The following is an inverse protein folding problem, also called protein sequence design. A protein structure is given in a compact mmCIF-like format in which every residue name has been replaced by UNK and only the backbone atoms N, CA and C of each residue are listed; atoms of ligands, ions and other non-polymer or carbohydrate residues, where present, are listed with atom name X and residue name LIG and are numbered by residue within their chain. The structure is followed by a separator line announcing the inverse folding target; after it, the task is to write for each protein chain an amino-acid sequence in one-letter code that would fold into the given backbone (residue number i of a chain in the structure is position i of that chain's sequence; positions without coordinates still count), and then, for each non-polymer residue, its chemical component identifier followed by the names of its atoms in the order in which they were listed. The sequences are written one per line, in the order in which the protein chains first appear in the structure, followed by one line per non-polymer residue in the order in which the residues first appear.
data_IF_103952097763
#
_entry.id   IF_103952097763
#
_cell.length_a   1.000
_cell.length_b   1.000
_cell.length_c   1.000
_cell.angle_alpha   90.00
_cell.angle_beta   90.00
_cell.angle_gamma   90.00
#
_symmetry.space_group_name_H-M   'P 1'
#
loop_
_entity.id
_entity.type
_entity.pdbx_description
1 polymer ?
#
# COMPACT_ATOMS: atom_id res chain seq x y z
N UNK A 1 -60.54 -33.38 15.30
CA UNK A 1 -60.47 -33.38 16.88
C UNK A 1 -59.31 -32.43 16.87
N UNK A 2 -59.48 -31.16 17.95
CA UNK A 2 -58.33 -30.25 18.07
C UNK A 2 -58.06 -30.57 19.42
N UNK A 3 -56.99 -31.08 19.61
CA UNK A 3 -56.21 -31.48 21.06
C UNK A 3 -55.92 -30.42 22.20
N UNK A 4 -56.46 -30.13 22.96
CA UNK A 4 -56.22 -28.98 24.02
C UNK A 4 -55.30 -29.33 24.50
N UNK A 5 -53.51 -28.61 24.30
CA UNK A 5 -52.72 -29.19 24.98
C UNK A 5 -52.74 -27.79 26.72
N UNK A 6 -53.36 -28.84 27.47
CA UNK A 6 -52.86 -28.40 29.02
C UNK A 6 -51.72 -27.92 29.41
N UNK A 7 -51.04 -26.73 29.48
CA UNK A 7 -50.27 -26.42 29.97
C UNK A 7 -50.08 -26.52 31.48
N UNK A 8 -49.00 -27.92 31.86
CA UNK A 8 -48.92 -28.12 32.94
C UNK A 8 -48.18 -26.89 33.80
N UNK A 9 -49.18 -26.88 35.42
CA UNK A 9 -48.33 -25.89 36.32
C UNK A 9 -46.64 -25.46 36.46
N UNK A 10 -46.17 -26.95 36.09
CA UNK A 10 -44.78 -27.00 36.54
C UNK A 10 -44.13 -26.35 35.16
N UNK A 11 -44.44 -26.51 33.48
CA UNK A 11 -44.15 -26.14 32.83
C UNK A 11 -44.25 -24.39 32.33
N UNK A 12 -44.93 -23.94 33.21
CA UNK A 12 -45.67 -22.29 33.77
C UNK A 12 -45.23 -21.90 34.43
N UNK A 13 -44.18 -22.54 35.77
CA UNK A 13 -43.48 -22.38 36.22
C UNK A 13 -41.83 -22.17 35.87
N UNK A 14 -41.52 -23.14 35.59
CA UNK A 14 -40.14 -23.29 34.29
C UNK A 14 -39.92 -22.19 33.86
N UNK A 15 -40.91 -22.14 32.71
CA UNK A 15 -40.95 -20.87 31.96
C UNK A 15 -41.22 -19.12 32.52
N UNK A 16 -41.49 -18.89 33.64
CA UNK A 16 -41.66 -17.97 34.62
C UNK A 16 -40.33 -17.90 35.31
N UNK A 17 -39.45 -18.85 35.83
CA UNK A 17 -38.09 -18.46 36.15
C UNK A 17 -37.12 -18.23 35.25
N UNK A 18 -37.37 -19.10 33.88
CA UNK A 18 -36.50 -18.90 32.81
C UNK A 18 -36.50 -17.22 32.35
N UNK A 19 -37.28 -16.72 32.42
CA UNK A 19 -38.07 -15.21 31.99
C UNK A 19 -37.30 -14.47 33.52
N UNK A 20 -37.60 -14.69 34.19
CA UNK A 20 -37.12 -14.11 35.56
C UNK A 20 -35.50 -14.21 35.59
N UNK A 21 -34.66 -15.25 35.26
CA UNK A 21 -33.43 -15.32 35.02
C UNK A 21 -32.75 -14.82 33.75
N UNK A 22 -33.87 -14.37 32.67
CA UNK A 22 -32.88 -13.50 31.50
C UNK A 22 -33.41 -11.89 31.55
N UNK A 23 -34.09 -11.67 32.51
CA UNK A 23 -34.87 -10.48 32.58
C UNK A 23 -34.04 -9.58 34.03
N UNK A 24 -33.42 -9.95 34.55
CA UNK A 24 -32.63 -10.11 36.08
C UNK A 24 -31.19 -8.83 35.49
N UNK A 25 -31.82 -7.65 35.98
CA UNK A 25 -30.57 -6.70 35.85
C UNK A 25 -29.26 -6.88 36.06
N UNK A 26 -28.28 -7.21 34.87
CA UNK A 26 -26.67 -7.29 35.82
C UNK A 26 -26.96 -6.70 37.34
N UNK A 27 -25.71 -7.20 37.91
CA UNK A 27 -25.09 -6.50 38.87
C UNK A 27 -24.17 -5.11 38.48
N UNK A 28 -24.38 -4.16 39.40
CA UNK A 28 -23.76 -2.86 38.60
C UNK A 28 -21.92 -3.22 38.81
N UNK A 29 -21.25 -2.73 37.90
CA UNK A 29 -19.82 -2.82 37.77
C UNK A 29 -19.13 -2.09 38.61
N UNK A 30 -17.90 -2.75 39.61
CA UNK A 30 -17.57 -2.51 40.73
C UNK A 30 -16.59 -1.88 40.26
N UNK A 31 -16.34 -1.44 38.90
CA UNK A 31 -15.23 -0.22 38.22
C UNK A 31 -16.00 0.49 38.07
N UNK A 32 -17.10 1.11 38.02
CA UNK A 32 -17.65 2.13 38.52
C UNK A 32 -18.47 2.95 36.40
N UNK A 33 -19.21 3.82 36.39
CA UNK A 33 -19.61 3.82 35.42
C UNK A 33 -18.80 3.87 33.84
N UNK A 34 -18.51 3.04 32.75
CA UNK A 34 -18.84 2.78 31.51
C UNK A 34 -18.16 4.25 30.99
N UNK A 35 -17.37 5.04 30.68
CA UNK A 35 -17.03 6.42 30.34
C UNK A 35 -17.57 6.54 28.95
N UNK A 36 -18.22 7.65 28.61
CA UNK A 36 -18.91 7.84 27.46
C UNK A 36 -18.14 6.95 25.96
N UNK A 37 -18.42 6.81 25.02
CA UNK A 37 -17.58 6.22 24.00
C UNK A 37 -17.43 8.00 22.98
N UNK A 38 -16.29 7.69 23.43
CA UNK A 38 -14.84 9.10 22.85
C UNK A 38 -15.17 8.75 21.54
N UNK A 39 -15.90 9.72 20.52
CA UNK A 39 -15.55 9.42 19.21
C UNK A 39 -14.16 10.12 19.03
N UNK A 40 -13.04 9.19 18.01
CA UNK A 40 -11.43 9.94 18.51
C UNK A 40 -11.95 11.28 17.90
N UNK A 41 -11.02 12.20 18.90
CA UNK A 41 -10.49 13.38 18.79
C UNK A 41 -9.55 13.38 17.49
N UNK A 42 -9.75 13.90 16.64
CA UNK A 42 -8.86 14.24 15.20
C UNK A 42 -7.85 15.07 15.70
N UNK A 43 -7.03 15.04 16.93
CA UNK A 43 -5.30 16.01 17.25
C UNK A 43 -4.70 15.60 16.16
N UNK A 44 -4.71 17.47 15.49
CA UNK A 44 -4.52 17.49 14.59
C UNK A 44 -2.93 16.99 14.66
N UNK A 45 -1.99 16.00 13.50
CA UNK A 45 -0.85 15.20 13.08
C UNK A 45 0.67 16.28 13.70
N UNK A 46 0.75 16.51 15.64
CA UNK A 46 1.82 17.02 15.76
C UNK A 46 3.01 16.52 15.92
N UNK A 47 3.83 16.75 14.94
CA UNK A 47 5.33 16.17 14.73
C UNK A 47 5.57 16.21 15.91
N UNK A 48 5.96 15.41 16.68
CA UNK A 48 7.10 15.30 18.34
C UNK A 48 8.23 16.11 17.87
N UNK A 49 8.62 17.37 18.39
CA UNK A 49 9.75 17.89 18.04
C UNK A 49 10.89 16.81 18.70
N UNK A 50 11.44 16.42 17.42
CA UNK A 50 12.75 15.36 18.41
C UNK A 50 14.25 16.62 18.51
N UNK A 51 14.46 16.22 19.81
CA UNK A 51 15.53 17.14 20.01
C UNK A 51 16.97 16.67 19.25
N UNK A 52 17.93 17.53 18.76
CA UNK A 52 18.82 17.39 17.52
C UNK A 52 19.90 16.03 18.26
N UNK A 53 20.05 15.87 19.30
CA UNK A 53 20.67 14.49 19.70
C UNK A 53 20.31 13.40 20.57
N UNK A 54 18.78 13.51 19.85
CA UNK A 54 17.73 12.87 20.30
C UNK A 54 18.09 11.09 19.43
N UNK A 55 18.47 9.85 19.96
CA UNK A 55 19.36 8.98 19.10
C UNK A 55 18.16 7.70 19.84
N UNK A 56 17.17 7.57 19.16
CA UNK A 56 16.36 6.29 19.62
C UNK A 56 16.60 5.08 19.97
N UNK A 57 16.72 4.31 21.51
CA UNK A 57 16.95 3.02 20.98
C UNK A 57 16.93 1.85 20.44
N UNK A 58 17.54 1.21 19.40
CA UNK A 58 16.94 0.18 18.22
C UNK A 58 17.63 -0.88 18.88
N UNK A 59 16.61 -1.79 19.10
CA UNK A 59 16.98 -3.46 19.05
C UNK A 59 18.08 -3.79 18.02
N UNK A 60 18.61 -4.94 18.17
CA UNK A 60 19.61 -5.64 17.06
C UNK A 60 19.18 -5.97 15.89
N UNK A 61 17.77 -6.29 15.58
CA UNK A 61 16.88 -5.96 14.31
C UNK A 61 16.53 -5.11 13.66
N UNK A 62 16.33 -3.80 14.42
CA UNK A 62 15.91 -2.86 14.12
C UNK A 62 17.18 -2.09 13.41
N UNK A 63 18.05 -1.75 14.45
CA UNK A 63 19.00 -1.42 13.74
C UNK A 63 19.84 -1.81 12.06
N UNK A 64 19.49 -3.61 12.19
CA UNK A 64 20.03 -3.98 10.99
C UNK A 64 18.45 -3.68 9.74
N UNK A 65 17.56 -3.20 10.22
CA UNK A 65 16.23 -2.85 8.84
C UNK A 65 16.59 -2.16 8.43
N UNK A 66 17.86 -0.77 8.57
CA UNK A 66 18.02 0.26 8.09
C UNK A 66 16.40 1.45 8.52
N UNK A 67 17.34 2.94 7.93
CA UNK A 67 16.54 3.84 8.76
C UNK A 67 14.79 4.40 8.13
N UNK A 68 14.30 3.00 7.84
CA UNK A 68 13.42 2.93 6.97
C UNK A 68 12.70 4.16 6.11
N UNK A 69 13.74 4.42 5.52
CA UNK A 69 13.62 5.44 4.51
C UNK A 69 13.30 3.87 3.33
N UNK A 70 12.46 3.89 2.25
CA UNK A 70 11.71 3.40 1.27
C UNK A 70 13.24 3.06 -0.14
N UNK A 71 14.28 3.46 0.51
CA UNK A 71 15.08 2.99 -0.78
C UNK A 71 15.06 1.57 -1.23
N UNK A 72 14.74 0.47 -0.65
CA UNK A 72 14.94 -0.62 -0.92
C UNK A 72 13.82 -0.95 -1.48
N UNK A 73 12.40 -0.42 -1.61
CA UNK A 73 10.94 -1.38 -2.46
C UNK A 73 11.54 -1.55 -4.12
N UNK A 74 11.66 -0.13 -4.78
CA UNK A 74 11.66 -0.07 -5.93
C UNK A 74 12.99 -0.65 -6.73
N UNK A 75 14.20 -0.42 -5.59
CA UNK A 75 15.12 -1.14 -6.07
C UNK A 75 15.21 -2.86 -5.75
N UNK A 76 13.83 -3.50 -4.98
CA UNK A 76 14.62 -4.57 -4.95
C UNK A 76 13.38 -5.17 -5.68
N UNK A 77 12.39 -4.66 -6.54
CA UNK A 77 11.83 -5.35 -6.91
C UNK A 77 12.39 -5.25 -8.31
N UNK A 78 13.47 -4.10 -8.96
CA UNK A 78 14.14 -4.01 -9.86
C UNK A 78 14.91 -5.11 -9.83
N UNK A 79 15.65 -5.32 -8.72
CA UNK A 79 16.72 -6.73 -8.65
C UNK A 79 16.06 -8.20 -8.81
N UNK A 80 15.11 -8.29 -8.47
CA UNK A 80 14.09 -9.51 -9.03
C UNK A 80 14.08 -9.57 -10.26
N UNK A 81 13.08 -8.19 -11.06
CA UNK A 81 13.73 -8.45 -12.44
C UNK A 81 14.89 -8.63 -12.79
N UNK A 82 15.67 -7.78 -13.25
CA UNK A 82 17.28 -8.38 -13.45
C UNK A 82 17.53 -9.35 -13.46
N UNK A 83 17.40 -10.38 -12.16
CA UNK A 83 17.73 -11.55 -11.69
C UNK A 83 16.83 -12.65 -12.61
N UNK A 84 15.46 -12.30 -12.76
CA UNK A 84 14.52 -13.04 -14.03
C UNK A 84 14.40 -12.66 -14.81
N UNK A 85 14.97 -11.67 -15.68
CA UNK A 85 15.73 -11.75 -17.11
C UNK A 85 16.74 -11.84 -17.49
N UNK A 86 17.76 -12.78 -16.17
CA UNK A 86 18.89 -13.43 -16.97
C UNK A 86 19.98 -12.29 -16.83
N UNK A 87 19.54 -10.97 -16.07
CA UNK A 87 20.87 -10.13 -16.63
C UNK A 87 22.09 -10.19 -15.23
N UNK A 88 21.24 -10.70 -13.94
CA UNK A 88 22.29 -11.09 -12.92
C UNK A 88 22.07 -12.22 -12.32
N UNK A 89 22.58 -13.19 -11.27
CA UNK A 89 22.53 -14.55 -11.24
C UNK A 89 22.14 -14.31 -9.38
N UNK A 90 22.40 -13.36 -8.51
CA UNK A 90 21.92 -13.19 -7.46
C UNK A 90 21.76 -11.74 -7.36
N UNK A 91 21.03 -11.31 -6.69
CA UNK A 91 20.15 -10.11 -6.09
C UNK A 91 20.97 -8.89 -5.38
N UNK A 92 22.17 -9.42 -4.72
CA UNK A 92 22.82 -8.86 -3.79
C UNK A 92 24.06 -8.11 -4.63
N UNK A 93 24.11 -8.72 -5.85
CA UNK A 93 25.70 -8.32 -6.79
C UNK A 93 24.90 -7.60 -7.93
N UNK A 94 24.40 -6.64 -7.74
CA UNK A 94 24.29 -5.52 -9.37
C UNK A 94 25.45 -4.96 -9.12
N UNK A 95 26.14 -5.15 -10.32
CA UNK A 95 27.39 -4.16 -10.57
C UNK A 95 26.59 -2.92 -11.67
N UNK A 96 27.11 -1.54 -11.69
CA UNK A 96 26.65 -0.32 -12.84
C UNK A 96 27.01 -1.28 -13.95
N UNK A 97 27.06 -2.38 -14.52
CA UNK A 97 27.48 -2.34 -16.06
C UNK A 97 26.58 -3.65 -15.98
N UNK A 98 25.58 -4.11 -15.33
CA UNK A 98 24.27 -4.75 -14.68
C UNK A 98 22.90 -4.25 -15.20
N UNK A 99 23.60 -2.84 -14.12
CA UNK A 99 22.19 -1.68 -14.88
C UNK A 99 22.39 -1.13 -16.16
N UNK A 100 23.35 -0.77 -17.01
CA UNK A 100 23.34 -0.80 -18.07
C UNK A 100 22.74 -1.62 -19.26
N UNK A 101 23.02 -2.93 -19.03
CA UNK A 101 22.64 -4.21 -19.46
C UNK A 101 20.76 -4.48 -19.21
N UNK A 102 20.94 -4.17 -18.52
CA UNK A 102 19.17 -4.46 -18.08
C UNK A 102 18.65 -2.70 -18.74
N UNK A 103 18.95 -1.99 -18.68
CA UNK A 103 18.58 -0.76 -19.62
C UNK A 103 18.52 -0.74 -21.03
N UNK A 104 19.73 -1.23 -21.44
CA UNK A 104 19.66 -1.23 -23.04
C UNK A 104 18.68 -2.68 -23.68
N UNK A 105 17.96 -3.35 -22.81
CA UNK A 105 16.80 -4.11 -23.16
C UNK A 105 15.83 -3.63 -23.74
N UNK A 106 15.38 -2.53 -23.07
CA UNK A 106 14.32 -1.96 -23.03
C UNK A 106 14.78 -0.42 -24.42
N UNK A 107 15.86 -0.08 -24.94
CA UNK A 107 16.35 1.07 -26.06
C UNK A 107 15.51 1.11 -26.93
N UNK A 108 15.11 0.31 -27.82
CA UNK A 108 14.50 0.04 -28.64
C UNK A 108 12.92 -0.92 -28.73
N UNK A 109 11.87 0.27 -29.18
CA UNK A 109 10.28 -0.04 -28.95
C UNK A 109 10.40 -1.88 -29.92
N UNK A 110 9.62 -2.81 -29.65
CA UNK A 110 9.70 -3.86 -30.67
C UNK A 110 8.81 -3.26 -31.62
N UNK A 111 9.19 -4.19 -32.82
CA UNK A 111 8.77 -3.70 -34.44
C UNK A 111 7.28 -4.02 -34.29
N UNK A 112 6.54 -3.50 -35.03
CA UNK A 112 4.93 -3.16 -34.93
C UNK A 112 4.50 -4.82 -35.63
N UNK A 113 5.66 -5.39 -36.38
CA UNK A 113 5.60 -7.11 -36.86
C UNK A 113 5.46 -8.10 -35.48
N UNK A 114 6.44 -7.74 -34.87
CA UNK A 114 6.87 -8.60 -33.63
C UNK A 114 5.24 -8.17 -32.36
N UNK A 115 4.84 -7.16 -32.34
CA UNK A 115 3.50 -6.64 -31.29
C UNK A 115 2.36 -7.67 -32.47
N UNK A 116 2.16 -7.41 -33.39
CA UNK A 116 1.19 -8.33 -34.32
C UNK A 116 1.06 -9.85 -34.38
N UNK A 117 2.40 -10.00 -33.92
CA UNK A 117 2.66 -11.31 -34.02
C UNK A 117 2.26 -12.14 -32.86
N UNK A 118 2.97 -11.71 -31.47
CA UNK A 118 2.32 -11.70 -30.19
C UNK A 118 0.96 -11.11 -29.69
N UNK A 119 0.38 -10.74 -30.24
CA UNK A 119 -1.30 -10.63 -29.98
C UNK A 119 -1.66 -11.58 -30.55
N UNK A 120 -1.58 -12.14 -31.89
CA UNK A 120 -1.97 -13.41 -32.17
C UNK A 120 -1.78 -14.37 -31.72
N UNK A 121 -0.59 -14.76 -30.89
CA UNK A 121 -0.25 -15.22 -30.23
C UNK A 121 -0.91 -15.84 -28.79
N UNK A 122 -1.15 -14.37 -28.36
CA UNK A 122 -1.66 -14.64 -26.97
C UNK A 122 -3.43 -14.25 -26.88
N UNK A 123 -3.85 -14.22 -27.98
CA UNK A 123 -5.49 -14.18 -28.36
C UNK A 123 -5.92 -12.80 -27.74
N UNK A 124 -5.01 -11.34 -27.91
CA UNK A 124 -5.24 -10.18 -27.45
C UNK A 124 -5.50 -8.77 -28.54
N UNK A 125 -6.49 -8.32 -28.72
CA UNK A 125 -6.65 -7.26 -29.54
C UNK A 125 -5.73 -6.00 -29.12
N UNK A 126 -4.96 -5.77 -30.43
CA UNK A 126 -4.29 -4.63 -30.41
C UNK A 126 -5.41 -3.19 -30.57
N UNK A 127 -5.53 -2.48 -29.73
CA UNK A 127 -6.11 -1.08 -29.53
C UNK A 127 -5.33 -0.47 -30.64
N UNK A 128 -5.76 -0.16 -32.09
CA UNK A 128 -5.14 0.35 -33.48
C UNK A 128 -5.11 1.69 -32.72
N UNK A 129 -4.01 2.43 -31.90
CA UNK A 129 -4.02 4.09 -31.80
C UNK A 129 -3.23 4.53 -33.10
N UNK A 130 -3.52 4.80 -34.30
CA UNK A 130 -3.40 5.52 -35.14
C UNK A 130 -3.77 7.01 -34.26
N UNK A 131 -2.54 7.15 -34.07
CA UNK A 131 -2.34 8.74 -33.32
C UNK A 131 -0.82 9.41 -33.26
N UNK A 132 -0.82 10.11 -33.75
CA UNK A 132 0.33 11.17 -34.24
C UNK A 132 1.30 11.20 -32.65
N UNK A 133 3.06 11.15 -33.36
CA UNK A 133 3.90 11.28 -32.53
C UNK A 133 4.40 12.39 -32.69
N UNK A 134 3.27 13.18 -31.60
CA UNK A 134 3.73 14.58 -30.39
C UNK A 134 4.10 13.70 -29.54
N UNK A 135 5.53 13.08 -29.31
CA UNK A 135 6.50 13.84 -28.52
C UNK A 135 6.18 14.90 -27.66
N UNK A 136 5.48 14.87 -26.88
CA UNK A 136 5.71 16.10 -25.56
C UNK A 136 7.42 16.23 -25.43
N UNK A 137 7.55 17.14 -26.11
CA UNK A 137 9.20 17.84 -25.59
C UNK A 137 9.08 18.61 -24.18
N UNK A 138 9.34 17.21 -23.26
CA UNK A 138 9.89 17.65 -22.22
C UNK A 138 11.11 18.74 -21.54
N UNK A 139 11.25 19.85 -22.22
CA UNK A 139 12.48 20.20 -22.36
C UNK A 139 12.69 21.97 -23.15
N UNK A 140 11.51 22.59 -23.28
CA UNK A 140 12.04 24.20 -23.30
C UNK A 140 13.13 24.62 -22.40
N UNK A 141 14.43 24.52 -22.81
CA UNK A 141 15.06 25.46 -22.30
C UNK A 141 14.71 27.01 -21.78
N UNK A 142 14.00 27.41 -20.91
CA UNK A 142 13.71 28.85 -20.26
C UNK A 142 14.69 29.91 -21.11
N UNK A 143 14.52 30.58 -22.24
CA UNK A 143 15.41 31.76 -23.09
C UNK A 143 15.35 32.67 -21.89
N UNK A 144 16.56 32.76 -20.89
CA UNK A 144 16.75 33.51 -20.01
C UNK A 144 17.28 34.58 -20.53
N UNK A 145 16.78 35.63 -20.90
CA UNK A 145 17.14 37.11 -21.25
C UNK A 145 17.68 37.68 -20.48
N UNK A 146 19.39 37.73 -20.64
CA UNK A 146 20.18 38.51 -19.87
C UNK A 146 20.49 40.08 -20.54
N UNK A 147 19.69 40.69 -20.59
CA UNK A 147 20.04 42.21 -20.64
C UNK A 147 21.10 42.46 -19.96
N UNK A 148 22.31 42.34 -20.98
CA UNK A 148 23.49 43.02 -20.70
C UNK A 148 23.37 44.83 -20.72
N UNK A 149 23.26 45.27 -19.72
CA UNK A 149 23.27 46.77 -19.41
C UNK A 149 24.45 47.09 -19.21
N UNK A 150 24.86 47.90 -20.63
CA UNK A 150 26.38 48.54 -20.69
C UNK A 150 26.45 49.70 -20.77
N UNK A 151 27.21 50.16 -19.26
CA UNK A 151 27.27 51.49 -19.47
C UNK A 151 28.71 52.32 -19.30
N UNK A 152 28.79 52.98 -20.44
CA UNK A 152 30.05 53.98 -20.45
C UNK A 152 29.98 54.80 -21.65
#
# INVERSE_FOLDING_TARGET
MRSQHVISDEEAQQVGDFINSISATPQPSIMGSRPPATAPVQKGRRRNVIPPDFQPWRSQRLQNQGNGARKHVISKAQRVTMKKMGVTEEEDQIDDDSIKRYLGLFDHPLSPQHVEALAELLDVDIAQNNGSTDVLALGSPLSSQMAIASPA
#
